data_IF_851776304208
#
_entry.id   IF_851776304208
#
_cell.length_a   1.000
_cell.length_b   1.000
_cell.length_c   1.000
_cell.angle_alpha   90.00
_cell.angle_beta   90.00
_cell.angle_gamma   90.00
#
_symmetry.space_group_name_H-M   'P 1'
#
loop_
_entity.id
_entity.type
_entity.pdbx_description
1 polymer ?
#
# COMPACT_ATOMS: atom_id res chain seq x y z
N UNK A 1 -56.77 -49.19 19.04
CA UNK A 1 -56.33 -48.09 19.43
C UNK A 1 -56.60 -48.01 20.55
N UNK A 2 -56.32 -47.47 21.41
CA UNK A 2 -56.18 -46.77 22.73
C UNK A 2 -56.31 -45.37 23.07
N UNK A 3 -57.15 -44.85 24.08
CA UNK A 3 -57.31 -43.69 24.65
C UNK A 3 -56.08 -43.48 25.44
N UNK A 4 -55.85 -41.56 25.21
CA UNK A 4 -54.58 -41.83 26.13
C UNK A 4 -55.06 -39.99 26.53
N UNK A 5 -54.44 -39.45 27.89
CA UNK A 5 -54.80 -38.11 28.57
C UNK A 5 -53.60 -37.64 27.51
N UNK A 6 -53.98 -36.37 26.81
CA UNK A 6 -53.20 -35.08 26.87
C UNK A 6 -52.59 -34.36 28.15
N UNK A 7 -51.08 -34.65 28.92
CA UNK A 7 -50.75 -34.21 29.77
C UNK A 7 -51.18 -32.90 29.41
N UNK A 8 -51.17 -31.83 28.90
CA UNK A 8 -51.12 -30.79 28.77
C UNK A 8 -52.65 -30.24 29.08
N UNK A 9 -53.55 -30.60 28.22
CA UNK A 9 -54.98 -30.04 27.89
C UNK A 9 -56.04 -31.05 28.45
N UNK A 10 -56.07 -32.00 29.21
CA UNK A 10 -56.53 -33.53 29.34
C UNK A 10 -57.48 -33.95 28.64
N UNK A 11 -57.31 -33.61 27.21
CA UNK A 11 -58.33 -34.28 26.22
C UNK A 11 -57.53 -35.71 26.16
N UNK A 12 -58.54 -36.18 25.98
CA UNK A 12 -58.51 -37.45 25.66
C UNK A 12 -58.72 -38.23 24.00
N UNK A 13 -57.13 -38.62 23.62
CA UNK A 13 -57.30 -38.97 22.07
C UNK A 13 -56.45 -40.05 21.93
N UNK A 14 -56.69 -40.49 20.41
CA UNK A 14 -56.80 -41.93 20.27
C UNK A 14 -55.16 -41.92 19.77
N UNK A 15 -54.36 -42.74 20.22
CA UNK A 15 -53.25 -43.36 19.93
C UNK A 15 -53.10 -45.15 19.54
N UNK A 16 -52.02 -45.60 18.94
CA UNK A 16 -51.78 -46.54 18.52
C UNK A 16 -50.39 -47.17 19.79
N UNK A 17 -51.06 -48.24 20.22
CA UNK A 17 -50.16 -48.67 21.33
C UNK A 17 -48.75 -48.41 21.33
N UNK A 18 -47.98 -49.16 19.84
CA UNK A 18 -46.83 -48.90 19.78
C UNK A 18 -45.83 -47.60 20.30
N UNK A 19 -46.83 -46.74 19.30
CA UNK A 19 -46.15 -44.93 19.88
C UNK A 19 -46.03 -44.70 21.30
N UNK A 20 -46.87 -45.33 22.23
CA UNK A 20 -46.61 -45.21 24.01
C UNK A 20 -45.33 -45.97 24.08
N UNK A 21 -45.17 -47.36 23.63
CA UNK A 21 -43.98 -47.45 23.87
C UNK A 21 -42.77 -46.98 23.45
N UNK A 22 -42.81 -46.23 22.64
CA UNK A 22 -41.87 -45.55 21.87
C UNK A 22 -41.74 -44.03 22.57
N UNK A 23 -42.38 -43.94 23.70
CA UNK A 23 -42.26 -42.62 24.69
C UNK A 23 -43.28 -41.55 23.86
N UNK A 24 -43.60 -41.72 22.69
CA UNK A 24 -44.82 -40.87 21.98
C UNK A 24 -46.36 -40.72 22.34
N UNK A 25 -46.95 -39.50 22.00
CA UNK A 25 -48.35 -39.81 22.35
C UNK A 25 -48.74 -38.80 23.39
N UNK A 26 -47.59 -37.99 24.00
CA UNK A 26 -48.01 -37.27 25.89
C UNK A 26 -48.86 -36.49 24.92
N UNK A 27 -49.13 -35.66 23.92
CA UNK A 27 -49.73 -34.44 23.32
C UNK A 27 -50.68 -34.91 22.91
N UNK A 28 -51.94 -34.05 22.21
CA UNK A 28 -53.34 -34.24 21.53
C UNK A 28 -52.80 -33.64 19.85
N UNK A 29 -52.17 -32.72 20.12
CA UNK A 29 -51.64 -31.76 19.10
C UNK A 29 -50.52 -31.72 18.80
N UNK A 30 -49.51 -30.96 17.84
CA UNK A 30 -48.73 -30.28 17.39
C UNK A 30 -48.88 -28.91 18.38
N UNK A 31 -50.26 -28.23 18.60
CA UNK A 31 -50.42 -26.80 19.69
C UNK A 31 -49.89 -27.29 20.84
N UNK A 32 -50.23 -28.34 21.12
CA UNK A 32 -49.84 -28.86 22.78
C UNK A 32 -48.53 -29.21 22.80
N UNK A 33 -47.76 -29.57 21.62
CA UNK A 33 -46.62 -30.22 21.85
C UNK A 33 -45.80 -28.81 21.31
N UNK A 34 -46.11 -27.60 20.77
CA UNK A 34 -45.26 -26.26 20.82
C UNK A 34 -45.11 -25.41 21.54
N UNK A 35 -45.92 -25.63 22.76
CA UNK A 35 -45.97 -24.14 23.70
C UNK A 35 -44.34 -24.78 24.57
N UNK A 36 -43.46 -25.46 24.09
CA UNK A 36 -42.32 -25.13 24.64
C UNK A 36 -41.28 -24.88 24.02
N UNK A 37 -41.46 -23.63 23.27
CA UNK A 37 -40.30 -22.73 22.86
C UNK A 37 -39.80 -21.33 23.64
N UNK A 38 -38.75 -20.92 23.62
CA UNK A 38 -38.65 -19.74 24.31
C UNK A 38 -38.88 -19.86 26.24
N UNK A 39 -39.33 -18.72 26.31
CA UNK A 39 -39.39 -18.62 27.92
C UNK A 39 -40.11 -20.07 28.49
N UNK A 40 -41.22 -20.78 27.66
CA UNK A 40 -42.41 -21.72 28.08
C UNK A 40 -41.20 -23.13 27.90
N UNK A 41 -39.84 -23.33 27.52
CA UNK A 41 -39.11 -24.43 27.16
C UNK A 41 -38.54 -25.09 28.97
N UNK A 42 -38.72 -26.04 29.39
CA UNK A 42 -38.07 -26.52 30.22
C UNK A 42 -36.64 -26.07 30.86
N UNK A 43 -35.51 -26.12 29.64
CA UNK A 43 -34.39 -26.07 29.77
C UNK A 43 -34.55 -24.36 29.67
N UNK A 44 -35.58 -23.56 29.21
CA UNK A 44 -34.98 -21.87 28.94
C UNK A 44 -34.64 -21.47 30.09
N UNK A 45 -33.14 -20.42 30.10
CA UNK A 45 -33.06 -19.87 31.17
C UNK A 45 -31.97 -20.95 32.03
N UNK A 46 -31.94 -21.98 31.92
CA UNK A 46 -31.40 -22.88 32.74
C UNK A 46 -29.83 -22.80 32.35
N UNK A 47 -28.61 -23.04 32.96
CA UNK A 47 -27.23 -22.39 32.12
C UNK A 47 -27.02 -23.86 31.91
N UNK A 48 -26.25 -24.52 30.78
CA UNK A 48 -25.50 -25.92 30.65
C UNK A 48 -24.35 -25.78 31.54
N UNK A 49 -24.15 -27.13 32.41
CA UNK A 49 -22.96 -26.64 33.31
C UNK A 49 -21.55 -27.12 32.24
N UNK A 50 -20.77 -26.54 33.08
CA UNK A 50 -19.06 -26.50 32.44
C UNK A 50 -18.70 -27.95 32.18
N UNK A 51 -19.31 -28.65 32.34
CA UNK A 51 -18.53 -29.73 32.13
C UNK A 51 -19.53 -30.25 30.66
N UNK A 52 -20.63 -29.65 30.42
CA UNK A 52 -21.84 -30.43 29.18
C UNK A 52 -20.99 -29.26 28.14
N UNK A 53 -21.16 -28.04 29.26
CA UNK A 53 -20.52 -27.18 27.74
C UNK A 53 -19.00 -27.25 26.68
N UNK A 54 -18.26 -28.66 27.83
CA UNK A 54 -16.75 -28.48 27.16
C UNK A 54 -16.96 -29.97 26.43
N UNK A 55 -17.86 -30.75 26.94
CA UNK A 55 -18.02 -32.32 25.98
C UNK A 55 -18.82 -31.23 24.65
N UNK A 56 -19.44 -30.44 24.17
CA UNK A 56 -19.82 -29.89 23.02
C UNK A 56 -18.85 -29.60 22.52
N UNK A 57 -17.81 -28.75 23.11
CA UNK A 57 -16.83 -27.99 22.24
C UNK A 57 -15.69 -28.71 22.33
N UNK A 58 -15.48 -29.73 22.57
CA UNK A 58 -14.82 -31.36 22.41
C UNK A 58 -15.13 -31.83 20.74
N UNK A 59 -16.49 -32.22 20.88
CA UNK A 59 -16.55 -32.08 19.93
C UNK A 59 -16.84 -31.73 18.57
N UNK A 60 -17.45 -30.53 18.61
CA UNK A 60 -17.24 -29.15 17.56
C UNK A 60 -16.03 -28.91 17.31
N UNK A 61 -14.93 -29.23 17.95
CA UNK A 61 -13.28 -28.56 17.69
C UNK A 61 -13.26 -29.24 16.49
N UNK A 62 -12.53 -28.45 15.76
CA UNK A 62 -11.75 -28.80 14.15
C UNK A 62 -12.35 -29.21 13.41
N UNK A 63 -14.51 -29.66 13.21
CA UNK A 63 -15.18 -29.58 12.43
C UNK A 63 -14.99 -28.74 11.21
N UNK A 64 -14.96 -29.22 9.98
CA UNK A 64 -14.42 -28.44 8.64
C UNK A 64 -16.11 -28.34 8.11
N UNK A 65 -16.43 -27.57 7.42
CA UNK A 65 -17.38 -27.26 6.35
C UNK A 65 -16.80 -27.81 5.05
N UNK A 66 -17.79 -29.13 4.71
CA UNK A 66 -17.38 -29.39 3.23
C UNK A 66 -17.08 -28.34 2.28
N UNK A 67 -16.25 -28.70 1.02
CA UNK A 67 -15.97 -27.66 0.19
C UNK A 67 -17.28 -26.97 -1.13
N UNK A 68 -17.86 -27.87 -1.20
CA UNK A 68 -19.28 -27.31 -1.31
C UNK A 68 -20.69 -26.32 -0.78
N UNK A 69 -20.09 -26.74 1.06
CA UNK A 69 -20.93 -26.22 2.08
C UNK A 69 -20.53 -24.34 2.17
N UNK A 70 -19.15 -24.72 1.59
CA UNK A 70 -17.83 -23.15 1.81
C UNK A 70 -18.83 -22.45 0.90
N UNK A 71 -18.56 -23.26 -0.24
CA UNK A 71 -19.02 -22.43 -1.78
C UNK A 71 -20.49 -22.06 -2.00
N UNK A 72 -21.33 -22.40 -1.27
CA UNK A 72 -22.34 -21.65 -1.12
C UNK A 72 -22.80 -20.99 0.18
N UNK A 73 -22.07 -21.13 1.51
CA UNK A 73 -21.95 -19.81 2.21
C UNK A 73 -20.85 -18.24 1.42
N UNK A 74 -19.77 -18.93 0.96
CA UNK A 74 -19.58 -18.03 0.46
C UNK A 74 -20.56 -16.87 -1.05
N UNK A 75 -21.14 -17.73 -1.56
CA UNK A 75 -21.90 -17.23 -2.82
C UNK A 75 -22.98 -16.50 -2.11
N UNK A 76 -23.92 -17.01 -0.93
CA UNK A 76 -24.63 -16.59 -0.35
C UNK A 76 -24.00 -14.73 0.49
N UNK A 77 -22.88 -14.52 0.61
CA UNK A 77 -22.48 -14.09 0.95
C UNK A 77 -21.78 -12.86 0.49
N UNK A 78 -21.50 -12.69 -0.94
CA UNK A 78 -20.51 -11.86 -2.20
C UNK A 78 -21.82 -11.40 -3.01
N UNK A 79 -20.88 -10.11 -2.94
CA UNK A 79 -21.72 -9.57 -4.08
C UNK A 79 -23.37 -9.07 -3.64
N UNK A 80 -24.04 -8.50 -4.41
CA UNK A 80 -25.15 -8.17 -4.45
C UNK A 80 -25.94 -9.10 -3.43
N UNK A 81 -25.96 -10.59 -3.26
CA UNK A 81 -26.61 -11.06 -2.40
C UNK A 81 -26.09 -10.55 -0.78
N UNK A 82 -25.04 -10.04 -0.52
CA UNK A 82 -24.89 -10.01 0.94
C UNK A 82 -25.84 -9.10 1.24
N UNK A 83 -26.09 -9.37 2.89
CA UNK A 83 -27.56 -8.19 3.64
C UNK A 83 -26.98 -6.81 3.43
N UNK A 84 -25.78 -6.42 3.43
CA UNK A 84 -25.31 -5.02 3.37
C UNK A 84 -25.03 -4.56 2.73
N UNK A 85 -25.03 -4.92 0.75
CA UNK A 85 -25.03 -4.93 -0.46
C UNK A 85 -25.54 -3.27 -0.33
N UNK A 86 -24.98 -2.68 -1.28
CA UNK A 86 -25.58 -1.19 -1.45
C UNK A 86 -26.00 -0.76 -0.09
N UNK A 87 -25.95 -0.78 1.39
CA UNK A 87 -26.01 -0.06 2.56
C UNK A 87 -24.60 0.60 3.15
N UNK A 88 -24.99 2.21 2.96
CA UNK A 88 -23.98 3.17 3.56
C UNK A 88 -23.98 2.99 5.02
N UNK A 89 -22.75 2.77 5.75
CA UNK A 89 -23.02 3.21 7.61
C UNK A 89 -22.91 4.44 7.69
N UNK A 90 -23.92 5.08 8.64
CA UNK A 90 -24.28 5.70 9.36
C UNK A 90 -22.79 6.86 9.56
N UNK A 91 -23.11 8.02 9.79
CA UNK A 91 -21.90 8.97 10.46
C UNK A 91 -21.18 8.80 11.43
N UNK A 92 -21.75 8.60 12.44
CA UNK A 92 -21.75 8.07 13.90
C UNK A 92 -20.48 6.77 14.33
N UNK A 93 -21.52 5.92 12.84
CA UNK A 93 -20.93 4.21 13.21
C UNK A 93 -19.39 4.38 12.31
N UNK A 94 -19.41 5.57 11.27
CA UNK A 94 -17.96 5.74 10.75
C UNK A 94 -17.12 6.18 11.74
N UNK A 95 -17.53 7.08 12.62
CA UNK A 95 -16.74 7.58 13.06
C UNK A 95 -16.33 6.74 14.68
N UNK A 96 -17.21 5.86 15.21
CA UNK A 96 -16.60 4.72 16.29
C UNK A 96 -15.50 4.11 15.69
N UNK A 97 -15.56 3.70 14.44
CA UNK A 97 -14.86 2.82 13.95
C UNK A 97 -13.18 3.21 13.58
N UNK A 98 -13.51 4.84 12.65
CA UNK A 98 -12.12 5.25 13.01
C UNK A 98 -11.62 5.77 14.08
N UNK A 99 -12.13 5.96 15.22
CA UNK A 99 -11.48 6.09 16.62
C UNK A 99 -11.21 4.86 17.43
N UNK A 100 -11.41 3.88 16.72
CA UNK A 100 -11.18 2.64 17.33
C UNK A 100 -9.72 1.93 16.64
N UNK A 101 -9.69 3.12 15.14
CA UNK A 101 -8.62 1.95 14.61
C UNK A 101 -6.97 2.98 14.71
N UNK A 102 -7.83 4.20 15.21
CA UNK A 102 -6.51 5.30 15.88
C UNK A 102 -5.72 4.41 16.09
N UNK A 103 -4.16 5.01 15.97
CA UNK A 103 -3.17 4.92 16.50
C UNK A 103 -2.76 3.42 16.26
N UNK A 104 -3.33 2.12 15.80
CA UNK A 104 -3.16 0.48 15.82
C UNK A 104 -2.36 0.67 14.60
N UNK A 105 -1.04 0.38 15.09
CA UNK A 105 0.00 -0.25 14.37
C UNK A 105 0.22 -1.71 14.23
N UNK A 106 0.26 -2.33 13.16
CA UNK A 106 0.01 -3.72 13.05
C UNK A 106 1.57 -4.20 13.31
N UNK A 107 1.40 -5.48 14.45
CA UNK A 107 3.37 -5.75 15.05
C UNK A 107 3.73 -5.99 14.05
N UNK A 108 5.44 -6.55 14.45
CA UNK A 108 6.55 -6.89 13.47
C UNK A 108 6.27 -8.22 12.62
N UNK A 109 5.61 -8.76 13.82
CA UNK A 109 5.39 -10.34 13.04
C UNK A 109 3.96 -10.62 12.12
N UNK A 110 3.15 -9.83 12.58
CA UNK A 110 1.35 -9.78 11.70
C UNK A 110 2.06 -9.01 10.44
N UNK A 111 3.37 -8.27 9.86
CA UNK A 111 3.82 -7.56 8.93
C UNK A 111 4.34 -8.41 8.04
N UNK A 112 5.16 -9.29 8.88
CA UNK A 112 6.14 -10.52 8.28
C UNK A 112 5.32 -11.52 7.70
N UNK A 113 3.84 -12.05 8.70
CA UNK A 113 3.22 -13.02 8.24
C UNK A 113 2.45 -12.63 6.65
N UNK A 114 1.98 -10.81 6.36
CA UNK A 114 1.69 -10.66 5.74
C UNK A 114 2.32 -10.37 3.97
N UNK A 115 3.61 -9.60 4.63
CA UNK A 115 4.55 -9.81 3.41
C UNK A 115 4.88 -11.33 2.95
N UNK A 116 5.07 -12.53 3.54
CA UNK A 116 5.16 -14.18 2.91
C UNK A 116 3.86 -14.51 2.69
N UNK A 117 2.78 -14.16 3.30
CA UNK A 117 1.78 -14.60 2.21
C UNK A 117 1.35 -14.08 1.09
N UNK A 118 2.32 -12.24 0.60
CA UNK A 118 2.36 -12.09 -0.88
C UNK A 118 2.92 -12.11 -1.65
N UNK A 119 4.45 -12.66 -1.22
CA UNK A 119 5.81 -12.83 -1.56
C UNK A 119 5.39 -14.30 -3.21
N UNK A 120 5.95 -13.62 -4.07
CA UNK A 120 6.00 -14.91 -5.38
C UNK A 120 4.31 -14.68 -6.43
N UNK A 121 3.33 -14.08 -5.59
CA UNK A 121 2.67 -13.78 -6.24
C UNK A 121 2.49 -12.83 -7.24
N UNK A 122 2.24 -13.13 -8.53
CA UNK A 122 2.35 -12.55 -9.82
C UNK A 122 0.86 -12.25 -10.17
N UNK A 123 0.87 -10.78 -10.47
CA UNK A 123 -0.74 -10.52 -10.97
C UNK A 123 -0.85 -10.95 -12.49
N UNK A 124 -2.27 -11.13 -13.00
CA UNK A 124 -2.16 -11.48 -14.43
C UNK A 124 -2.39 -10.27 -14.96
N UNK A 125 -1.73 -10.31 -16.05
CA UNK A 125 -1.30 -9.39 -17.33
C UNK A 125 -2.65 -8.70 -17.44
N UNK A 126 -4.38 -8.94 -17.79
CA UNK A 126 -4.66 -8.22 -17.44
C UNK A 126 -5.14 -6.56 -16.39
N UNK A 127 -4.90 -8.07 -15.44
CA UNK A 127 -5.25 -6.68 -14.37
C UNK A 127 -4.30 -5.44 -14.01
N UNK A 128 -3.05 -6.21 -14.54
CA UNK A 128 -1.76 -5.08 -14.53
C UNK A 128 -2.25 -3.74 -14.84
N UNK A 129 -2.76 -4.51 -16.70
CA UNK A 129 -2.95 -3.60 -17.76
C UNK A 129 -4.24 -2.33 -17.02
N UNK A 130 -5.21 -3.03 -16.63
CA UNK A 130 -6.38 -2.23 -15.89
C UNK A 130 -6.32 -1.26 -14.89
N UNK A 131 -5.29 -1.82 -13.69
CA UNK A 131 -4.63 -1.05 -13.21
C UNK A 131 -3.67 0.45 -13.29
N UNK A 132 -3.11 0.13 -14.13
CA UNK A 132 -1.72 0.70 -15.37
C UNK A 132 -2.81 2.27 -16.11
N UNK A 133 -3.94 1.63 -16.42
CA UNK A 133 -4.81 2.54 -17.10
C UNK A 133 -5.69 3.40 -16.05
N UNK A 134 -6.24 2.71 -15.09
CA UNK A 134 -6.52 3.95 -14.10
C UNK A 134 -5.88 4.51 -13.34
N UNK A 135 -4.21 4.22 -13.38
CA UNK A 135 -3.45 5.53 -13.22
C UNK A 135 -2.83 6.28 -13.75
N UNK A 136 -2.85 6.09 -15.14
CA UNK A 136 -2.71 6.94 -16.48
C UNK A 136 -3.67 8.16 -16.30
N UNK A 137 -2.32 9.49 -16.37
CA UNK A 137 -2.46 10.85 -16.91
C UNK A 137 -3.52 11.57 -15.57
N UNK A 138 -4.11 12.38 -16.11
CA UNK A 138 -5.07 12.91 -15.47
C UNK A 138 -6.02 12.12 -14.51
N UNK A 139 -6.73 11.16 -15.05
CA UNK A 139 -7.19 10.15 -14.22
C UNK A 139 -6.90 9.95 -12.89
N UNK A 140 -5.77 10.01 -12.27
CA UNK A 140 -5.12 9.27 -11.06
C UNK A 140 -4.91 10.75 -10.55
N UNK A 141 -5.89 10.05 -9.21
CA UNK A 141 -5.61 10.60 -8.19
C UNK A 141 -4.68 12.14 -7.48
N UNK A 142 -3.38 11.33 -8.05
CA UNK A 142 -2.14 11.80 -7.90
C UNK A 142 -1.48 12.64 -9.12
N UNK A 143 -2.09 13.04 -9.73
CA UNK A 143 -1.63 13.41 -10.95
C UNK A 143 -2.31 15.05 -10.66
N UNK A 144 -0.40 15.88 -11.20
CA UNK A 144 -0.10 16.80 -10.77
C UNK A 144 -0.08 18.21 -12.01
N UNK A 145 -1.06 17.67 -12.99
CA UNK A 145 -0.57 18.75 -13.98
C UNK A 145 0.36 18.55 -15.21
N UNK A 146 0.83 17.07 -15.42
CA UNK A 146 1.60 16.94 -16.24
C UNK A 146 2.98 17.48 -16.55
N UNK A 147 3.53 17.55 -17.36
CA UNK A 147 4.63 18.30 -18.52
C UNK A 147 4.52 19.15 -18.01
N UNK A 148 2.80 20.07 -18.64
CA UNK A 148 3.01 21.33 -17.96
C UNK A 148 3.08 22.03 -16.86
N UNK A 149 2.93 21.47 -15.86
CA UNK A 149 2.77 21.84 -14.54
C UNK A 149 4.51 21.75 -14.19
N UNK A 150 5.09 20.78 -14.47
CA UNK A 150 6.20 20.21 -13.86
C UNK A 150 7.52 21.40 -15.00
N UNK A 151 6.88 21.75 -16.01
CA UNK A 151 7.47 22.95 -17.11
C UNK A 151 7.56 24.35 -16.12
N UNK A 152 6.55 24.43 -15.81
CA UNK A 152 6.09 25.71 -14.95
C UNK A 152 6.81 25.91 -13.51
N UNK A 153 6.14 24.53 -12.88
CA UNK A 153 7.54 24.36 -11.41
C UNK A 153 9.21 24.40 -11.60
N UNK A 154 9.57 24.07 -12.50
CA UNK A 154 11.25 24.48 -13.03
C UNK A 154 11.43 26.09 -13.24
N UNK A 155 10.39 26.40 -13.65
CA UNK A 155 11.05 28.19 -14.14
C UNK A 155 10.14 29.46 -12.88
N UNK A 156 10.07 28.31 -11.42
CA UNK A 156 9.07 29.44 -10.57
C UNK A 156 10.59 28.92 -8.71
N UNK A 157 10.56 27.70 -8.89
CA UNK A 157 11.26 26.87 -7.97
C UNK A 157 12.67 26.23 -7.87
N UNK A 158 13.43 27.36 -7.62
CA UNK A 158 15.15 27.25 -7.92
C UNK A 158 15.34 25.94 -6.94
N UNK A 159 15.04 25.72 -6.00
CA UNK A 159 15.30 24.47 -5.36
C UNK A 159 15.11 22.88 -6.56
N UNK A 160 13.80 23.14 -6.80
CA UNK A 160 13.73 22.29 -7.56
C UNK A 160 13.73 22.04 -8.90
N UNK A 161 14.17 23.08 -9.59
CA UNK A 161 15.26 22.82 -10.19
C UNK A 161 16.73 22.80 -11.05
N UNK A 162 17.27 23.17 -9.89
CA UNK A 162 18.79 22.87 -9.44
C UNK A 162 18.40 21.25 -8.95
N UNK A 163 18.20 20.53 -8.27
CA UNK A 163 17.52 19.13 -8.37
C UNK A 163 17.46 18.32 -9.18
N UNK A 164 16.35 18.92 -10.21
CA UNK A 164 16.11 18.36 -11.66
C UNK A 164 17.18 18.43 -12.40
N UNK A 165 18.12 19.36 -12.35
CA UNK A 165 19.44 19.41 -13.34
C UNK A 165 20.34 18.39 -12.96
N UNK A 166 20.57 18.13 -12.00
CA UNK A 166 22.07 17.46 -11.22
C UNK A 166 21.28 16.35 -11.52
N UNK A 167 20.04 15.77 -10.56
CA UNK A 167 20.18 14.55 -10.74
C UNK A 167 19.44 13.86 -12.20
N UNK A 168 19.41 14.73 -13.25
CA UNK A 168 19.05 13.90 -14.58
C UNK A 168 20.35 13.91 -15.29
N UNK A 169 21.83 15.29 -14.93
CA UNK A 169 22.77 14.95 -15.36
C UNK A 169 23.34 13.77 -15.04
N UNK A 170 23.22 13.40 -13.77
CA UNK A 170 23.78 12.18 -13.27
C UNK A 170 23.62 11.32 -13.90
N UNK A 171 22.09 11.05 -14.00
CA UNK A 171 21.41 10.25 -14.78
C UNK A 171 21.43 9.91 -16.20
N UNK A 172 22.63 11.04 -16.80
CA UNK A 172 23.19 10.82 -18.06
C UNK A 172 24.56 9.92 -18.15
N UNK A 173 25.49 10.50 -16.95
CA UNK A 173 26.43 9.98 -17.37
C UNK A 173 26.65 8.87 -16.33
N UNK A 174 25.64 7.96 -15.70
CA UNK A 174 25.98 6.65 -15.03
C UNK A 174 24.90 5.53 -16.12
N UNK A 175 25.44 4.48 -16.69
CA UNK A 175 24.60 3.45 -17.09
C UNK A 175 23.28 2.92 -16.72
N UNK A 176 22.92 2.71 -17.71
CA UNK A 176 21.13 2.82 -16.85
C UNK A 176 21.17 1.50 -16.14
N UNK A 177 19.96 1.86 -15.05
CA UNK A 177 19.78 1.21 -13.89
C UNK A 177 20.43 1.54 -12.71
N UNK A 178 21.64 1.96 -12.88
CA UNK A 178 22.67 2.07 -12.05
C UNK A 178 21.90 3.13 -10.62
N UNK A 179 21.79 4.51 -11.02
CA UNK A 179 20.89 5.48 -9.94
C UNK A 179 19.52 4.64 -9.29
N UNK A 180 19.00 3.92 -10.08
CA UNK A 180 18.26 3.07 -9.63
C UNK A 180 17.20 4.15 -8.73
N UNK A 181 16.39 5.62 -9.22
CA UNK A 181 15.80 6.35 -8.63
C UNK A 181 16.63 6.95 -7.00
N UNK A 182 17.62 6.80 -6.83
CA UNK A 182 18.42 6.82 -5.59
C UNK A 182 18.18 8.75 -5.66
N UNK A 183 18.70 8.95 -4.65
CA UNK A 183 18.81 10.40 -4.45
C UNK A 183 19.99 10.99 -4.71
N UNK A 184 20.11 12.31 -5.13
CA UNK A 184 21.45 11.99 -5.97
C UNK A 184 22.47 12.97 -5.05
N UNK A 185 22.03 13.46 -3.80
CA UNK A 185 22.97 14.34 -2.68
C UNK A 185 23.66 13.02 -1.95
N UNK A 186 22.55 11.70 -1.45
CA UNK A 186 23.26 10.33 -1.28
C UNK A 186 24.10 9.72 -2.06
N UNK A 187 24.29 10.22 -3.03
CA UNK A 187 25.56 9.65 -4.16
C UNK A 187 26.90 10.12 -4.08
N UNK A 188 26.64 11.79 -3.90
CA UNK A 188 28.19 12.50 -3.95
C UNK A 188 28.59 13.24 -2.67
N UNK A 189 27.52 13.15 -1.68
CA UNK A 189 27.90 13.33 -0.09
C UNK A 189 27.12 14.81 0.56
N UNK A 190 26.78 15.69 -0.20
CA UNK A 190 26.36 16.98 0.03
C UNK A 190 24.58 17.20 -0.40
N UNK A 191 24.28 18.01 0.08
CA UNK A 191 22.71 18.70 -0.09
C UNK A 191 22.63 19.93 -1.06
N UNK A 192 21.29 20.58 -1.24
CA UNK A 192 21.08 21.28 -2.03
C UNK A 192 21.46 22.82 -1.81
N UNK A 193 21.07 22.61 -0.33
CA UNK A 193 21.92 23.95 0.40
C UNK A 193 23.46 24.24 0.34
N UNK A 194 24.20 23.56 0.25
CA UNK A 194 25.28 23.18 -0.19
C UNK A 194 25.96 23.54 -1.42
N UNK A 195 25.39 23.14 -2.30
CA UNK A 195 25.49 23.32 -3.44
C UNK A 195 24.77 25.09 -4.11
N UNK A 196 23.58 25.35 -3.54
CA UNK A 196 23.45 26.51 -4.02
C UNK A 196 24.64 27.71 -3.44
N UNK A 197 25.10 27.32 -2.09
CA UNK A 197 25.88 28.33 -1.48
C UNK A 197 27.38 28.11 -2.24
N UNK A 198 27.54 27.22 -3.24
CA UNK A 198 28.96 26.99 -4.01
C UNK A 198 28.23 27.94 -4.96
N UNK A 199 27.47 27.55 -5.69
CA UNK A 199 27.09 28.27 -7.19
C UNK A 199 27.00 29.74 -6.86
N UNK A 200 26.20 30.16 -5.61
CA UNK A 200 26.45 31.52 -5.28
C UNK A 200 27.42 32.69 -5.44
N UNK A 201 28.66 31.73 -4.61
CA UNK A 201 30.15 32.10 -5.04
C UNK A 201 30.96 32.03 -6.16
N UNK A 202 30.62 31.67 -7.46
CA UNK A 202 30.28 31.40 -8.80
C UNK A 202 29.69 32.34 -8.58
N UNK A 203 29.05 33.57 -9.30
CA UNK A 203 28.07 33.63 -9.94
C UNK A 203 29.31 34.72 -10.28
N UNK A 204 29.24 34.40 -12.00
CA UNK A 204 29.55 35.68 -12.37
C UNK A 204 29.00 37.23 -12.00
N UNK A 205 30.05 38.70 -12.48
CA UNK A 205 29.51 39.89 -12.23
C UNK A 205 28.01 40.31 -13.51
N UNK A 206 27.21 40.71 -12.80
CA UNK A 206 25.93 40.87 -13.85
C UNK A 206 24.92 40.17 -14.37
N UNK A 207 24.97 38.75 -13.54
CA UNK A 207 24.02 37.33 -13.36
C UNK A 207 23.49 37.65 -12.59
N UNK A 208 22.24 36.76 -12.31
CA UNK A 208 21.23 36.41 -11.45
C UNK A 208 20.87 34.88 -11.77
N UNK A 209 20.20 34.73 -10.51
CA UNK A 209 19.63 33.04 -10.19
C UNK A 209 18.34 32.80 -11.54
N UNK A 210 17.77 34.12 -12.14
CA UNK A 210 16.79 33.86 -13.42
C UNK A 210 17.61 33.62 -14.55
N UNK A 211 18.95 34.27 -15.01
CA UNK A 211 19.25 34.03 -16.02
C UNK A 211 19.85 32.24 -15.95
N UNK A 212 19.78 31.66 -14.81
CA UNK A 212 20.02 30.50 -14.87
C UNK A 212 18.50 29.26 -15.09
N UNK A 213 17.57 30.46 -15.22
CA UNK A 213 16.36 30.01 -15.28
C UNK A 213 15.90 30.05 -16.83
N UNK A 214 16.37 31.08 -17.63
CA UNK A 214 16.41 31.04 -19.35
C UNK A 214 17.25 30.39 -20.05
N UNK A 215 18.20 30.09 -19.15
CA UNK A 215 19.50 29.27 -19.86
C UNK A 215 20.81 30.33 -20.64
N UNK A 216 20.64 31.13 -20.16
CA UNK A 216 21.85 32.04 -20.31
C UNK A 216 23.11 32.00 -19.44
N UNK A 217 22.66 31.53 -18.51
CA UNK A 217 23.66 30.62 -17.10
C UNK A 217 23.59 29.18 -16.84
N UNK A 218 24.91 28.36 -17.02
CA UNK A 218 24.93 27.21 -16.96
C UNK A 218 25.61 26.51 -15.82
N UNK A 219 25.36 25.41 -15.55
CA UNK A 219 26.18 24.67 -14.82
C UNK A 219 27.18 23.89 -15.27
N UNK A 220 28.29 24.27 -14.90
CA UNK A 220 29.84 24.03 -15.52
C UNK A 220 30.65 23.14 -14.40
N UNK A 221 31.07 22.01 -14.70
CA UNK A 221 32.46 21.56 -14.69
C UNK A 221 33.41 22.07 -14.72
N UNK A 222 34.80 22.50 -13.88
CA UNK A 222 35.66 23.09 -14.24
C UNK A 222 36.22 22.09 -14.81
N UNK A 223 36.46 20.96 -14.27
CA UNK A 223 37.21 19.76 -14.93
C UNK A 223 35.89 19.19 -15.84
N UNK A 224 36.46 18.34 -17.04
CA UNK A 224 35.30 18.69 -17.68
C UNK A 224 34.75 16.85 -17.32
N UNK A 225 33.43 16.76 -17.38
CA UNK A 225 32.64 14.95 -17.11
C UNK A 225 33.52 14.04 -17.96
N UNK A 226 34.05 14.25 -19.10
CA UNK A 226 34.51 13.85 -20.06
C UNK A 226 36.06 13.01 -19.71
N UNK A 227 36.84 13.81 -18.70
CA UNK A 227 38.03 13.75 -17.95
C UNK A 227 38.31 12.68 -17.07
N UNK A 228 36.91 12.62 -16.54
CA UNK A 228 36.89 11.35 -15.24
C UNK A 228 36.64 9.93 -15.56
N UNK A 229 37.01 8.78 -15.09
CA UNK A 229 37.20 7.91 -15.62
C UNK A 229 36.10 6.78 -14.57
N UNK A 230 35.04 7.03 -14.48
CA UNK A 230 33.56 6.32 -13.80
C UNK A 230 32.45 5.70 -14.71
N UNK A 231 32.38 5.29 -14.27
CA UNK A 231 30.34 4.41 -14.75
C UNK A 231 29.58 3.42 -13.73
N UNK A 232 29.94 4.16 -11.80
CA UNK A 232 29.57 3.87 -10.81
C UNK A 232 29.53 4.83 -9.64
N UNK A 233 28.68 5.46 -8.96
CA UNK A 233 29.07 5.98 -7.69
C UNK A 233 29.76 6.15 -6.66
N UNK A 234 30.22 5.09 -6.42
CA UNK A 234 30.87 4.31 -5.87
C UNK A 234 32.34 4.80 -6.03
N UNK A 235 32.91 4.67 -7.36
CA UNK A 235 33.78 5.30 -7.91
C UNK A 235 34.56 6.82 -7.34
N UNK A 236 35.69 7.11 -6.93
CA UNK A 236 36.56 8.21 -6.50
C UNK A 236 35.87 9.18 -8.15
N UNK A 237 36.36 8.91 -9.09
CA UNK A 237 36.38 9.71 -9.91
C UNK A 237 35.22 10.64 -10.19
N UNK A 238 33.77 9.40 -9.72
CA UNK A 238 32.90 10.10 -10.11
C UNK A 238 32.66 11.04 -8.68
N UNK A 239 33.10 10.92 -7.90
CA UNK A 239 32.63 12.22 -6.00
C UNK A 239 33.65 13.41 -6.60
N UNK A 240 34.86 12.85 -7.48
CA UNK A 240 35.60 14.20 -7.60
C UNK A 240 34.92 15.35 -9.13
N UNK A 241 34.60 14.58 -10.16
CA UNK A 241 33.99 15.02 -10.67
C UNK A 241 32.49 15.84 -10.72
N UNK A 242 31.81 15.24 -9.43
CA UNK A 242 30.70 16.24 -8.81
C UNK A 242 31.15 16.75 -7.40
N UNK A 243 31.99 17.24 -7.05
CA UNK A 243 32.47 17.61 -5.95
C UNK A 243 32.01 19.15 -6.12
N UNK A 244 32.46 19.87 -5.17
CA UNK A 244 31.46 21.27 -5.16
C UNK A 244 32.41 21.83 -6.00
N UNK A 245 33.92 22.15 -4.98
CA UNK A 245 34.97 22.60 -5.78
C UNK A 245 34.93 22.38 -7.46
N UNK A 246 35.10 21.83 -7.75
CA UNK A 246 34.95 21.53 -9.30
C UNK A 246 33.36 22.03 -10.25
N UNK A 247 32.35 22.41 -9.47
CA UNK A 247 31.21 22.54 -10.04
C UNK A 247 30.61 24.51 -9.92
N UNK A 248 30.80 24.96 -11.23
CA UNK A 248 30.72 26.70 -11.18
C UNK A 248 29.15 26.64 -11.96
N UNK A 249 29.39 28.29 -11.89
CA UNK A 249 28.28 28.87 -12.69
C UNK A 249 29.23 29.31 -13.57
N UNK A 250 28.76 29.68 -15.53
CA UNK A 250 29.61 30.09 -16.35
C UNK A 250 28.70 30.32 -17.22
N UNK A 251 28.38 31.52 -18.34
CA UNK A 251 27.96 32.03 -19.04
C UNK A 251 27.62 31.07 -20.08
N UNK A 252 26.42 30.75 -20.30
CA UNK A 252 26.69 29.93 -21.70
C UNK A 252 26.90 29.90 -22.83
N UNK A 253 27.67 31.18 -23.19
CA UNK A 253 28.68 31.40 -24.66
C UNK A 253 29.89 31.03 -23.74
N UNK A 254 30.38 30.88 -22.97
CA UNK A 254 31.36 30.87 -22.48
C UNK A 254 31.96 28.99 -22.26
N UNK A 255 30.60 28.92 -21.53
CA UNK A 255 30.64 27.26 -21.36
C UNK A 255 30.63 26.41 -22.70
N UNK A 256 30.17 26.81 -23.73
CA UNK A 256 30.17 26.63 -25.11
C UNK A 256 31.45 26.56 -25.56
N UNK A 257 32.08 27.40 -25.65
CA UNK A 257 33.19 27.67 -26.12
C UNK A 257 34.30 27.02 -25.04
N UNK A 258 34.05 26.82 -23.94
CA UNK A 258 35.20 25.90 -23.54
C UNK A 258 35.15 24.68 -23.88
N UNK A 259 33.79 23.73 -24.14
CA UNK A 259 33.15 22.67 -24.55
C UNK A 259 34.43 21.31 -23.41
N UNK A 260 35.03 20.73 -23.70
CA UNK A 260 35.94 19.58 -22.96
C UNK A 260 37.22 20.18 -22.67
N UNK A 261 37.56 21.22 -23.19
CA UNK A 261 39.20 21.71 -23.12
C UNK A 261 39.80 21.48 -21.47
N UNK A 262 40.50 20.80 -21.10
CA UNK A 262 41.69 20.66 -19.60
C UNK A 262 42.49 22.12 -20.23
N UNK A 263 42.34 23.16 -19.01
CA UNK A 263 43.16 24.18 -18.70
C UNK A 263 44.58 23.33 -18.15
N UNK A 264 44.14 22.85 -17.11
CA UNK A 264 45.26 22.09 -16.76
C UNK A 264 45.79 20.47 -16.29
N UNK A 265 47.01 20.22 -16.52
CA UNK A 265 47.05 18.81 -16.44
C UNK A 265 46.32 17.98 -15.55
N UNK A 266 45.93 16.85 -16.11
CA UNK A 266 44.67 16.41 -15.05
C UNK A 266 45.10 14.52 -15.28
N UNK A 267 45.08 14.23 -13.68
CA UNK A 267 45.22 12.63 -13.26
C UNK A 267 43.66 12.02 -13.28
N UNK A 268 43.71 10.85 -14.19
CA UNK A 268 42.23 10.03 -13.61
C UNK A 268 42.96 8.77 -12.27
N UNK A 269 41.81 8.71 -11.81
CA UNK A 269 41.98 7.69 -10.97
C UNK A 269 41.75 5.97 -11.78
N UNK A 270 42.18 5.15 -11.32
CA UNK A 270 41.98 3.59 -11.92
C UNK A 270 40.14 3.17 -10.72
N UNK A 271 39.49 2.64 -12.19
CA UNK A 271 37.87 2.17 -11.66
C UNK A 271 38.29 0.85 -10.35
N UNK A 272 38.47 1.36 -9.19
CA UNK A 272 38.51 0.33 -7.78
C UNK A 272 37.08 0.09 -7.39
#
# INVERSE_FOLDING_TARGET
MIFHKCIKCGKEFKIKPYKIKLGQGKYCSRKCLYTRKGERHPLFGIPRSKEIKRKISEKLTGRKHTSESKMKMSEALTGENHPLFGKHRSMETRRKISEGHKGIKPSIESKRKNSEAHKGKIMAEETKKKISEANKGEKCYRWKGGIKATRKRRKRDLKYQLNSRISRSINLCLKKGIKSGRHWGDLIGYNIEDLKKRLDSTMPEGYNWDDLFIGKLHIDHKIPISAFNFDKPEHIDFKRCWALENLQLLPAQENRKKHDKLLDVFQTCLKI
#
